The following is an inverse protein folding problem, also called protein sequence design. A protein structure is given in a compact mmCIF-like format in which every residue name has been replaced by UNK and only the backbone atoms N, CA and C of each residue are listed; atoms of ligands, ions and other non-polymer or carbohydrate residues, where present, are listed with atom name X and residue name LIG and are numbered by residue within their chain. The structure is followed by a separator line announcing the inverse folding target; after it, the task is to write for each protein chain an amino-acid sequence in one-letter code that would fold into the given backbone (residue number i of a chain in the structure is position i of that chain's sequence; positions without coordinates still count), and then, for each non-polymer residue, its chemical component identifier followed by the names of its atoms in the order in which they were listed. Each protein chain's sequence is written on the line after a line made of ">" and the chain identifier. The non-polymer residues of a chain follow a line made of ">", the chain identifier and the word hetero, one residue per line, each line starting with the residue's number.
data_IF_037207596317
#
_entry.id   IF_037207596317
#
_cell.length_a   1.000
_cell.length_b   1.000
_cell.length_c   1.000
_cell.angle_alpha   90.00
_cell.angle_beta   90.00
_cell.angle_gamma   90.00
#
_symmetry.space_group_name_H-M   'P 1'
#
loop_
_entity.id
_entity.type
_entity.pdbx_description
1 polymer ?
#
# COMPACT_ATOMS: atom_id res chain seq x y z
N UNK A 1 7.84 16.08 -30.67
CA UNK A 1 8.84 15.49 -29.60
C UNK A 1 8.21 13.84 -29.16
N UNK A 2 9.36 12.88 -29.62
CA UNK A 2 8.47 11.37 -29.46
C UNK A 2 8.76 11.63 -27.51
N UNK A 3 8.03 10.64 -26.96
CA UNK A 3 7.85 10.36 -25.65
C UNK A 3 9.60 9.74 -25.47
N UNK A 4 10.23 9.60 -24.66
CA UNK A 4 11.10 9.42 -23.99
C UNK A 4 11.42 8.24 -24.02
N UNK A 5 11.88 7.35 -24.52
CA UNK A 5 12.16 5.85 -23.84
C UNK A 5 12.46 5.36 -22.50
N UNK A 6 11.87 4.83 -22.05
CA UNK A 6 11.64 4.43 -20.48
C UNK A 6 12.84 3.49 -20.72
N UNK A 7 13.86 3.78 -19.78
CA UNK A 7 15.35 3.09 -19.73
C UNK A 7 15.00 1.58 -18.88
N UNK A 8 15.82 1.20 -20.14
CA UNK A 8 14.96 -0.43 -19.36
C UNK A 8 16.11 -0.94 -17.82
N UNK A 9 15.25 -1.40 -16.69
CA UNK A 9 16.05 -1.09 -15.47
C UNK A 9 17.57 -1.81 -15.54
N UNK A 10 18.50 -1.42 -15.00
CA UNK A 10 19.98 -2.27 -15.17
C UNK A 10 20.25 -3.14 -14.33
N UNK A 11 20.32 -4.83 -14.62
CA UNK A 11 20.06 -5.41 -13.93
C UNK A 11 20.90 -5.78 -12.78
N UNK A 12 21.66 -4.62 -12.26
CA UNK A 12 22.41 -4.67 -11.23
C UNK A 12 22.11 -4.99 -9.69
N UNK A 13 20.84 -4.61 -9.69
CA UNK A 13 20.10 -4.17 -8.47
C UNK A 13 18.86 -5.66 -8.61
N UNK A 14 19.19 -6.58 -7.57
CA UNK A 14 18.06 -7.64 -7.73
C UNK A 14 17.09 -6.88 -7.75
N UNK A 15 16.01 -7.36 -8.70
CA UNK A 15 14.58 -6.86 -8.81
C UNK A 15 14.25 -7.48 -6.89
N UNK A 16 13.25 -5.78 -6.50
CA UNK A 16 12.86 -6.31 -4.79
C UNK A 16 11.78 -7.61 -4.84
N UNK A 17 12.58 -8.13 -3.85
CA UNK A 17 11.71 -9.50 -3.76
C UNK A 17 10.48 -9.38 -2.67
N UNK A 18 9.85 -8.41 -3.17
CA UNK A 18 8.31 -8.27 -2.42
C UNK A 18 8.08 -10.16 -3.05
N UNK A 19 7.48 -10.92 -1.58
CA UNK A 19 6.56 -11.83 -1.35
C UNK A 19 5.51 -11.82 -2.76
N UNK A 20 5.56 -13.43 -3.44
CA UNK A 20 4.60 -13.28 -4.29
C UNK A 20 3.33 -13.04 -3.85
N UNK A 21 2.61 -12.55 -4.67
CA UNK A 21 1.27 -12.02 -4.06
C UNK A 21 0.64 -13.03 -3.58
N UNK A 22 0.30 -14.23 -4.39
CA UNK A 22 -0.13 -15.76 -3.61
C UNK A 22 0.60 -16.13 -2.41
N UNK A 23 1.70 -15.99 -2.21
CA UNK A 23 2.33 -16.27 -1.03
C UNK A 23 1.84 -15.65 0.35
N UNK A 24 1.27 -14.10 0.27
CA UNK A 24 1.11 -12.94 1.09
C UNK A 24 -0.31 -13.67 1.63
N UNK A 25 -1.14 -13.45 0.76
CA UNK A 25 -2.49 -14.08 0.91
C UNK A 25 -2.16 -15.51 1.88
N UNK A 26 -2.06 -16.28 1.68
CA UNK A 26 -1.10 -17.93 2.32
C UNK A 26 -1.53 -17.36 3.37
N UNK A 27 -0.14 -16.89 3.50
CA UNK A 27 0.20 -16.49 5.02
C UNK A 27 -0.83 -15.63 5.73
N UNK A 28 -1.32 -15.11 5.06
CA UNK A 28 -2.59 -14.26 6.08
C UNK A 28 -3.53 -14.57 6.51
N UNK A 29 -3.88 -15.59 5.38
CA UNK A 29 -5.13 -17.44 5.81
C UNK A 29 -4.51 -18.09 6.93
N UNK A 30 -3.36 -18.16 6.71
CA UNK A 30 -2.28 -19.46 8.04
C UNK A 30 -2.32 -18.88 9.36
N UNK A 31 -2.10 -17.54 9.45
CA UNK A 31 -2.53 -16.91 10.69
C UNK A 31 -3.86 -16.77 11.52
N UNK A 32 -5.11 -16.71 10.56
CA UNK A 32 -6.43 -16.78 10.90
C UNK A 32 -6.83 -18.15 10.68
N UNK A 33 -5.74 -19.36 11.08
CA UNK A 33 -6.51 -20.98 11.08
C UNK A 33 -7.16 -21.12 9.89
N UNK A 34 -6.87 -20.44 8.69
CA UNK A 34 -7.75 -20.45 6.84
C UNK A 34 -8.96 -20.03 7.17
N UNK A 35 -8.97 -19.20 8.21
CA UNK A 35 -10.72 -18.75 8.60
C UNK A 35 -10.53 -17.39 7.68
N UNK A 36 -10.91 -17.07 6.13
CA UNK A 36 -10.68 -16.15 4.76
C UNK A 36 -11.51 -14.83 5.52
N UNK A 37 -12.86 -15.47 6.42
CA UNK A 37 -13.61 -14.58 7.10
C UNK A 37 -12.80 -13.27 7.67
N UNK A 38 -12.62 -14.00 8.81
CA UNK A 38 -11.67 -13.66 10.04
C UNK A 38 -10.46 -12.67 9.04
N UNK A 39 -9.93 -13.36 8.17
CA UNK A 39 -8.55 -12.77 8.06
C UNK A 39 -9.25 -11.12 7.54
N UNK A 40 -10.11 -11.48 6.10
CA UNK A 40 -11.02 -9.94 5.48
C UNK A 40 -11.28 -8.95 6.47
N UNK A 41 -11.66 -10.16 7.80
CA UNK A 41 -12.41 -8.56 9.13
C UNK A 41 -11.18 -7.82 9.37
N UNK A 42 -9.80 -8.83 9.52
CA UNK A 42 -9.05 -7.66 10.71
C UNK A 42 -8.54 -7.09 9.19
N UNK A 43 -8.13 -7.32 7.80
CA UNK A 43 -8.09 -6.33 7.37
C UNK A 43 -8.80 -5.21 6.95
N UNK A 44 -10.02 -5.39 6.81
CA UNK A 44 -11.08 -4.06 7.00
C UNK A 44 -10.99 -3.05 8.31
N UNK A 45 -10.27 -3.73 9.14
CA UNK A 45 -10.22 -3.18 10.82
C UNK A 45 -8.72 -2.10 10.70
N UNK A 46 -7.54 -3.35 10.09
CA UNK A 46 -6.41 -2.52 9.79
C UNK A 46 -6.76 -1.22 8.66
N UNK A 47 -7.40 -1.41 7.62
CA UNK A 47 -7.82 -0.35 6.53
C UNK A 47 -7.96 1.06 7.42
N UNK A 48 -9.19 0.81 8.23
CA UNK A 48 -9.81 1.95 8.72
C UNK A 48 -8.94 2.14 9.93
N UNK A 49 -8.44 1.67 10.71
CA UNK A 49 -7.32 2.32 11.54
C UNK A 49 -6.23 2.78 10.73
N UNK A 50 -5.64 2.54 9.52
CA UNK A 50 -4.64 3.63 8.26
C UNK A 50 -5.10 4.75 8.64
N UNK A 51 -6.45 4.90 7.69
CA UNK A 51 -7.39 5.75 7.39
C UNK A 51 -7.63 6.81 8.65
N UNK A 52 -7.29 6.30 9.90
CA UNK A 52 -7.77 7.32 11.32
C UNK A 52 -6.37 8.15 11.23
N UNK A 53 -5.18 7.33 10.84
CA UNK A 53 -3.67 7.66 11.16
C UNK A 53 -3.80 8.57 10.28
N UNK A 54 -4.13 8.38 8.94
CA UNK A 54 -3.53 8.87 7.80
C UNK A 54 -4.44 10.60 8.30
N UNK A 55 -5.33 10.77 8.71
CA UNK A 55 -6.44 11.63 8.82
C UNK A 55 -6.03 12.57 9.60
N UNK A 56 -5.47 11.88 11.17
CA UNK A 56 -4.83 13.06 11.98
C UNK A 56 -3.46 13.67 11.81
N UNK A 57 -2.68 12.58 11.12
CA UNK A 57 -1.71 13.17 10.22
C UNK A 57 -1.79 14.36 9.17
N UNK A 58 -3.12 14.08 8.12
CA UNK A 58 -3.01 15.52 7.70
C UNK A 58 -3.37 16.51 8.23
N UNK A 59 -4.25 16.77 9.72
CA UNK A 59 -4.11 17.44 10.66
C UNK A 59 -3.24 18.16 11.31
N UNK A 60 -2.09 17.20 11.41
CA UNK A 60 -1.12 17.75 12.65
C UNK A 60 -0.66 18.46 11.37
N UNK A 61 0.22 17.62 10.09
CA UNK A 61 0.86 18.73 9.49
C UNK A 61 0.69 20.03 8.44
N UNK A 62 1.38 20.93 8.33
CA UNK A 62 0.80 21.65 7.74
C UNK A 62 0.97 21.37 6.42
N UNK A 63 0.58 22.61 5.06
CA UNK A 63 0.65 22.40 3.78
C UNK A 63 2.38 22.57 3.31
N UNK A 64 2.77 23.59 4.25
CA UNK A 64 4.18 24.06 3.82
C UNK A 64 5.15 22.99 4.10
N UNK A 65 4.86 22.30 5.17
CA UNK A 65 5.94 20.65 5.24
C UNK A 65 5.54 19.69 4.36
N UNK A 66 4.50 19.64 4.21
CA UNK A 66 3.96 18.48 2.86
C UNK A 66 4.00 19.03 1.25
N UNK A 67 4.54 20.17 1.42
CA UNK A 67 5.16 21.20 0.38
C UNK A 67 4.34 21.04 -0.73
N UNK A 68 2.48 21.34 -0.08
CA UNK A 68 1.35 21.13 -1.17
C UNK A 68 0.56 19.72 -1.11
N UNK A 69 1.09 18.38 -1.03
CA UNK A 69 0.81 16.91 -0.80
C UNK A 69 -0.31 17.29 0.20
N UNK A 70 -0.90 15.92 -0.33
CA UNK A 70 -2.38 15.96 0.30
C UNK A 70 -2.74 14.24 0.59
N UNK A 71 -2.99 13.51 1.99
CA UNK A 71 -3.25 12.32 1.25
C UNK A 71 -4.20 11.75 0.70
N UNK A 72 -4.62 10.38 -0.33
CA UNK A 72 -5.61 9.95 -1.14
C UNK A 72 -5.96 8.54 0.25
N UNK A 73 -7.17 8.82 0.06
CA UNK A 73 -7.76 8.03 1.09
C UNK A 73 -8.81 6.62 0.52
N UNK A 74 -8.56 6.93 -1.14
CA UNK A 74 -9.31 5.78 -2.13
C UNK A 74 -8.44 5.27 -2.89
N UNK A 75 -7.96 4.20 -2.88
CA UNK A 75 -7.35 4.18 -4.84
C UNK A 75 -7.74 4.05 -5.97
N UNK A 76 -7.61 5.01 -7.12
CA UNK A 76 -7.82 5.05 -8.35
C UNK A 76 -8.38 3.51 -8.45
N UNK A 77 -9.50 3.67 -9.23
CA UNK A 77 -10.51 2.40 -9.60
C UNK A 77 -9.80 2.43 -11.11
N UNK A 78 -9.39 0.92 -10.75
CA UNK A 78 -8.33 0.34 -12.31
C UNK A 78 -9.75 -0.30 -13.02
#
# INVERSE_FOLDING_TARGET
>A
MQPAKIPKPDPAWPDPVWPDPAWEVEAVLAWHDDNAKAAIRSLLDDCKHLRQQLALAERAMSRGMTRGWTPRYKRDAL
#
